data_IF_506349091507
#
_entry.id   IF_506349091507
#
_cell.length_a   1.000
_cell.length_b   1.000
_cell.length_c   1.000
_cell.angle_alpha   90.00
_cell.angle_beta   90.00
_cell.angle_gamma   90.00
#
_symmetry.space_group_name_H-M   'P 1'
#
loop_
_entity.id
_entity.type
_entity.pdbx_description
1 polymer ?
#
# COMPACT_ATOMS: atom_id res chain seq x y z
N UNK A 1 4.88 -6.50 -31.30
CA UNK A 1 5.50 -5.25 -30.11
C UNK A 1 6.74 -5.11 -29.51
N UNK A 2 7.71 -3.97 -29.93
CA UNK A 2 9.05 -4.47 -29.69
C UNK A 2 8.63 -3.41 -28.46
N UNK A 3 9.94 -4.31 -27.61
CA UNK A 3 10.03 -4.15 -26.10
C UNK A 3 11.70 -3.06 -25.74
N UNK A 4 11.41 -2.39 -25.61
CA UNK A 4 13.10 -1.61 -24.78
C UNK A 4 13.27 -2.01 -23.72
N UNK A 5 14.19 -2.51 -23.21
CA UNK A 5 14.99 -2.86 -21.88
C UNK A 5 15.81 -2.04 -21.62
N UNK A 6 15.58 -1.29 -20.61
CA UNK A 6 16.55 0.19 -20.28
C UNK A 6 17.36 -0.42 -18.94
N UNK A 7 18.18 -0.23 -18.68
CA UNK A 7 19.22 -0.22 -17.30
C UNK A 7 18.64 0.63 -16.23
N UNK A 8 18.60 0.77 -15.26
CA UNK A 8 18.75 1.93 -14.23
C UNK A 8 19.09 1.21 -12.72
N UNK A 9 19.27 2.22 -11.74
CA UNK A 9 20.02 2.26 -10.60
C UNK A 9 18.53 2.77 -9.93
N UNK A 10 18.82 2.17 -8.71
CA UNK A 10 17.78 3.18 -7.67
C UNK A 10 18.35 3.44 -6.76
N UNK A 11 18.41 4.81 -6.77
CA UNK A 11 18.85 6.04 -5.93
C UNK A 11 18.00 7.08 -5.52
N UNK A 12 18.12 6.84 -3.89
CA UNK A 12 17.27 7.39 -2.88
C UNK A 12 15.72 7.09 -3.08
N UNK A 13 15.62 6.04 -3.45
CA UNK A 13 13.86 5.74 -3.46
C UNK A 13 13.64 5.69 -5.02
N UNK A 14 14.12 6.37 -6.12
CA UNK A 14 14.03 6.60 -7.37
C UNK A 14 14.56 6.31 -8.40
N UNK A 15 14.56 5.25 -9.36
CA UNK A 15 14.88 4.67 -10.45
C UNK A 15 15.33 5.74 -11.41
N UNK A 16 16.84 5.44 -11.50
CA UNK A 16 17.52 6.55 -12.39
C UNK A 16 17.89 5.90 -13.55
N UNK A 17 17.76 6.30 -14.52
CA UNK A 17 18.42 5.36 -16.10
C UNK A 17 19.48 5.83 -16.26
N UNK A 18 20.69 4.31 -16.62
CA UNK A 18 21.96 5.17 -17.02
C UNK A 18 22.27 5.19 -18.16
N UNK A 19 20.89 5.00 -19.11
CA UNK A 19 21.11 6.04 -20.48
C UNK A 19 20.47 6.85 -20.45
N UNK A 20 20.57 7.96 -21.68
CA UNK A 20 20.06 9.33 -21.73
C UNK A 20 19.06 9.02 -22.50
N UNK A 21 18.12 8.06 -22.18
CA UNK A 21 16.42 7.66 -22.48
C UNK A 21 15.55 8.67 -21.84
N UNK A 22 15.47 9.33 -23.14
CA UNK A 22 13.98 10.54 -22.64
C UNK A 22 12.31 9.45 -22.82
N UNK A 23 12.01 9.01 -21.56
CA UNK A 23 10.77 8.76 -21.80
C UNK A 23 9.45 9.53 -21.85
N UNK A 24 8.64 9.31 -22.69
CA UNK A 24 7.75 10.32 -23.04
C UNK A 24 6.55 10.63 -21.64
N UNK A 25 6.34 11.59 -22.01
CA UNK A 25 5.16 11.69 -20.66
C UNK A 25 3.71 10.81 -20.86
N UNK A 26 3.16 9.93 -19.96
CA UNK A 26 2.44 8.73 -19.86
C UNK A 26 2.60 7.50 -20.35
N UNK A 27 4.21 7.37 -20.76
CA UNK A 27 4.37 5.91 -21.20
C UNK A 27 4.62 5.25 -20.21
N UNK A 28 3.87 4.23 -20.57
CA UNK A 28 3.69 3.38 -19.32
C UNK A 28 4.80 1.97 -19.85
N UNK A 29 5.32 2.56 -17.96
CA UNK A 29 7.17 1.46 -17.84
C UNK A 29 6.82 0.19 -17.13
N UNK A 30 7.08 -0.75 -17.60
CA UNK A 30 7.17 -2.25 -16.54
C UNK A 30 8.59 -2.29 -15.54
N UNK A 31 8.76 -2.39 -14.11
CA UNK A 31 9.79 -2.49 -13.37
C UNK A 31 9.77 -3.72 -13.11
N UNK A 32 10.98 -4.77 -13.02
CA UNK A 32 11.44 -5.97 -12.59
C UNK A 32 12.50 -6.02 -11.50
N UNK A 33 12.39 -5.98 -10.56
CA UNK A 33 12.90 -6.36 -8.89
C UNK A 33 13.21 -7.48 -9.03
N UNK A 34 14.12 -8.70 -9.21
CA UNK A 34 14.69 -9.91 -8.70
C UNK A 34 14.55 -9.76 -7.45
N UNK A 35 13.91 -10.48 -6.51
CA UNK A 35 13.82 -11.16 -5.26
C UNK A 35 13.23 -10.04 -3.81
N UNK A 36 12.72 -8.88 -4.88
CA UNK A 36 11.98 -8.09 -3.85
C UNK A 36 10.58 -8.59 -3.38
N UNK A 37 10.51 -8.87 -2.26
CA UNK A 37 9.15 -9.32 -1.50
C UNK A 37 8.09 -8.04 -1.15
N UNK A 38 7.23 -7.29 -1.86
CA UNK A 38 6.58 -6.19 -1.75
C UNK A 38 5.77 -6.94 -0.57
N UNK A 39 5.92 -7.39 0.76
CA UNK A 39 5.26 -7.11 1.73
C UNK A 39 3.79 -6.13 1.41
N UNK A 40 2.78 -6.46 0.31
CA UNK A 40 1.89 -5.93 0.57
C UNK A 40 0.82 -6.06 1.99
N UNK A 41 1.33 -4.75 3.11
CA UNK A 41 0.90 -4.94 4.55
C UNK A 41 -0.66 -4.62 4.21
N UNK A 42 -1.50 -6.23 4.68
CA UNK A 42 -2.48 -6.61 4.95
C UNK A 42 -3.49 -5.25 5.78
N UNK A 43 -3.66 -4.82 5.61
CA UNK A 43 -4.03 -3.44 6.16
C UNK A 43 -5.56 -3.87 6.67
N UNK A 44 -5.66 -5.02 7.93
CA UNK A 44 -6.81 -5.16 8.90
C UNK A 44 -7.82 -3.70 9.46
N UNK A 45 -8.19 -3.15 8.26
CA UNK A 45 -8.73 -1.97 8.91
C UNK A 45 -9.81 -2.01 10.30
N UNK A 46 -9.51 -1.19 11.59
CA UNK A 46 -10.56 -1.15 12.54
C UNK A 46 -11.61 -1.10 11.95
N UNK A 47 -12.46 -2.15 12.61
CA UNK A 47 -14.10 -1.77 12.49
C UNK A 47 -14.14 -0.13 13.41
N UNK A 48 -14.96 0.20 12.90
CA UNK A 48 -15.78 1.58 13.06
C UNK A 48 -16.88 1.69 13.03
N UNK A 49 -17.82 2.48 13.92
CA UNK A 49 -19.32 2.78 13.79
C UNK A 49 -19.66 3.40 13.01
N UNK A 50 -20.98 3.05 12.17
CA UNK A 50 -21.24 3.87 11.12
C UNK A 50 -21.68 5.17 11.16
N UNK A 51 -22.53 5.29 12.89
CA UNK A 51 -22.91 6.01 12.95
C UNK A 51 -22.34 6.27 14.70
N UNK A 52 -21.96 7.36 14.78
CA UNK A 52 -21.05 7.86 15.71
C UNK A 52 -21.55 7.90 17.40
N UNK A 53 -22.72 8.72 16.99
CA UNK A 53 -24.09 8.11 18.14
C UNK A 53 -24.38 7.34 18.62
N UNK A 54 -24.41 6.26 17.90
CA UNK A 54 -24.30 4.80 18.50
C UNK A 54 -23.35 4.09 19.89
N UNK A 55 -22.83 5.11 20.19
CA UNK A 55 -21.65 4.52 21.03
C UNK A 55 -22.42 3.81 22.14
N UNK A 56 -23.62 4.18 22.55
CA UNK A 56 -24.11 4.13 23.90
C UNK A 56 -24.65 2.64 23.95
N UNK A 57 -25.45 2.23 22.17
CA UNK A 57 -26.12 1.08 22.27
C UNK A 57 -24.76 -0.01 22.33
N UNK A 58 -23.48 0.12 22.22
CA UNK A 58 -22.31 -0.81 22.63
C UNK A 58 -21.40 -0.75 23.87
N UNK A 59 -22.10 -0.28 24.74
CA UNK A 59 -21.57 0.00 26.00
C UNK A 59 -21.87 -1.62 26.83
N UNK A 60 -21.18 -1.86 27.51
CA UNK A 60 -21.03 -3.11 28.24
C UNK A 60 -21.86 -3.10 29.69
N UNK A 61 -22.58 -3.52 29.61
CA UNK A 61 -23.42 -3.59 30.97
C UNK A 61 -22.62 -4.81 32.18
N UNK A 62 -22.18 -4.38 33.47
CA UNK A 62 -21.64 -5.42 34.21
C UNK A 62 -22.58 -5.52 35.80
N UNK A 63 -23.48 -6.56 35.58
CA UNK A 63 -24.38 -6.63 36.99
C UNK A 63 -23.31 -7.47 37.93
N UNK A 64 -23.76 -6.89 39.31
CA UNK A 64 -22.85 -7.73 40.17
C UNK A 64 -23.73 -8.90 40.80
N UNK A 65 -23.46 -10.08 40.87
CA UNK A 65 -24.16 -11.27 41.27
C UNK A 65 -23.94 -11.11 42.54
N UNK A 66 -25.19 -11.11 43.17
CA UNK A 66 -25.43 -10.75 44.73
C UNK A 66 -25.75 -12.51 45.43
N UNK A 67 -24.46 -12.90 46.43
CA UNK A 67 -24.56 -13.87 46.46
C UNK A 67 -25.12 -14.00 48.35
#
# INVERSE_FOLDING_TARGET
MSVLTLEGIVDQGQIRLTTNANLLEHTKVYVVVPDMQIEQAIHIATPHLVHKEQVNDFMMEVVEEVG
#
